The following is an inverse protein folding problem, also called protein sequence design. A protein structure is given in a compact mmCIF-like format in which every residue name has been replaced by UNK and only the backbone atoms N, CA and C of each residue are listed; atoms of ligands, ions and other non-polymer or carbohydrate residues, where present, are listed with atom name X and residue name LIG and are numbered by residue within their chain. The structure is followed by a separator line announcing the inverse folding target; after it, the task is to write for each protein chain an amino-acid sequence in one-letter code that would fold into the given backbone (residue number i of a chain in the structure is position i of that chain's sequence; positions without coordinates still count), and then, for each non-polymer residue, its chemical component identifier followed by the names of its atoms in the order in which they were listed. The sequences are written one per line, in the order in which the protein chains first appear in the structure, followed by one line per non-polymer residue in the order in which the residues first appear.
data_IF_596683962717
#
_entry.id   IF_596683962717
#
_cell.length_a   1.000
_cell.length_b   1.000
_cell.length_c   1.000
_cell.angle_alpha   90.00
_cell.angle_beta   90.00
_cell.angle_gamma   90.00
#
_symmetry.space_group_name_H-M   'P 1'
#
loop_
_entity.id
_entity.type
_entity.pdbx_description
1 polymer ?
#
# COMPACT_ATOMS: atom_id res chain seq x y z
N UNK A 1 66.01 10.06 45.25
CA UNK A 1 65.96 9.97 43.72
C UNK A 1 68.11 9.33 43.59
N UNK A 2 68.34 8.35 42.57
CA UNK A 2 69.39 7.77 42.42
C UNK A 2 69.99 8.32 41.46
N UNK A 3 71.30 9.10 41.16
CA UNK A 3 71.96 9.32 40.26
C UNK A 3 72.23 8.35 39.24
N UNK A 4 72.74 8.40 37.96
CA UNK A 4 72.91 7.60 37.16
C UNK A 4 73.78 7.85 35.99
N UNK A 5 74.76 7.28 36.26
CA UNK A 5 76.21 7.57 35.36
C UNK A 5 75.96 7.53 33.82
N UNK A 6 76.48 8.23 33.04
CA UNK A 6 76.01 8.62 31.95
C UNK A 6 76.58 7.14 30.98
N UNK A 7 77.46 6.79 31.40
CA UNK A 7 77.73 4.91 30.58
C UNK A 7 76.97 4.44 30.97
N UNK A 8 75.86 3.79 32.36
CA UNK A 8 75.37 3.08 32.45
C UNK A 8 74.12 3.24 32.04
N UNK A 9 73.72 4.41 31.97
CA UNK A 9 72.28 5.05 30.92
C UNK A 9 72.40 5.03 29.14
N UNK A 10 74.00 5.00 29.11
CA UNK A 10 74.05 4.75 27.77
C UNK A 10 73.89 3.13 27.13
N UNK A 11 74.03 2.34 28.35
CA UNK A 11 73.87 0.87 28.19
C UNK A 11 72.76 0.49 28.27
N UNK A 12 71.85 1.04 28.96
CA UNK A 12 70.21 0.67 29.48
C UNK A 12 69.94 1.21 28.12
N UNK A 13 70.15 2.49 27.13
CA UNK A 13 69.56 2.85 26.24
C UNK A 13 70.02 2.35 24.95
N UNK A 14 70.91 1.34 24.78
CA UNK A 14 71.49 0.98 23.92
C UNK A 14 71.63 2.41 23.02
N UNK A 15 72.44 3.08 23.27
CA UNK A 15 72.93 4.26 22.56
C UNK A 15 74.67 4.61 22.99
N UNK A 16 75.90 5.01 21.67
CA UNK A 16 76.44 5.44 22.06
C UNK A 16 77.01 6.63 23.55
N UNK A 17 77.85 6.51 24.62
CA UNK A 17 78.11 7.56 25.14
C UNK A 17 78.17 8.36 24.62
N UNK A 18 78.95 8.75 23.23
CA UNK A 18 78.93 10.17 22.64
C UNK A 18 77.76 10.56 22.15
N UNK A 19 76.80 9.81 21.42
CA UNK A 19 75.24 10.38 20.89
C UNK A 19 75.06 10.72 22.43
N UNK A 20 74.99 10.34 23.51
CA UNK A 20 73.56 10.75 24.30
C UNK A 20 74.67 11.95 25.38
N UNK A 21 75.90 12.19 25.38
CA UNK A 21 76.33 13.38 25.52
C UNK A 21 75.90 14.51 24.32
N UNK A 22 76.02 14.30 23.33
CA UNK A 22 75.80 15.33 22.40
C UNK A 22 73.97 15.60 22.56
N UNK A 23 73.26 14.24 22.73
CA UNK A 23 71.29 14.93 23.29
C UNK A 23 71.82 15.78 24.52
N UNK A 24 72.52 15.70 25.36
CA UNK A 24 72.15 16.30 26.37
C UNK A 24 72.79 17.66 25.89
N UNK A 25 73.85 17.63 25.69
CA UNK A 25 74.50 19.07 24.84
C UNK A 25 73.31 20.22 24.14
N UNK A 26 72.60 19.30 22.99
CA UNK A 26 71.46 19.96 22.61
C UNK A 26 70.43 20.32 23.32
N UNK A 27 70.50 19.50 24.40
CA UNK A 27 69.02 19.91 25.46
C UNK A 27 69.66 21.12 26.54
N UNK A 28 70.74 21.53 26.24
CA UNK A 28 71.14 22.47 26.88
C UNK A 28 72.01 22.12 28.33
N UNK A 29 72.07 20.92 28.76
CA UNK A 29 73.07 20.03 29.46
C UNK A 29 74.13 20.12 29.23
N UNK A 30 75.19 20.41 29.90
CA UNK A 30 77.13 20.36 29.56
C UNK A 30 77.11 18.98 30.54
N UNK A 31 77.06 17.77 29.76
CA UNK A 31 78.10 16.79 30.90
C UNK A 31 78.82 16.10 29.85
N UNK A 32 79.76 15.02 30.48
CA UNK A 32 80.90 14.67 29.91
C UNK A 32 80.19 13.20 29.92
N UNK A 33 81.61 12.34 29.61
CA UNK A 33 81.37 10.63 29.83
C UNK A 33 80.93 10.23 31.20
N UNK A 34 81.94 10.32 32.20
CA UNK A 34 81.85 10.20 33.31
C UNK A 34 81.00 10.93 34.74
N UNK A 35 80.37 11.82 34.18
CA UNK A 35 79.31 12.60 34.91
C UNK A 35 77.87 11.38 35.03
N UNK A 36 77.32 12.14 36.48
CA UNK A 36 75.75 11.86 36.83
C UNK A 36 75.05 12.50 36.31
N UNK A 37 73.85 12.08 36.09
CA UNK A 37 72.20 12.27 35.16
C UNK A 37 71.24 12.72 36.53
N UNK A 38 71.22 13.62 36.92
CA UNK A 38 69.41 13.56 37.61
C UNK A 38 68.92 13.28 37.17
N UNK A 39 67.63 13.39 37.95
CA UNK A 39 66.46 12.44 37.73
C UNK A 39 65.57 13.97 36.73
N UNK A 40 65.88 15.08 37.23
CA UNK A 40 65.48 16.39 36.18
C UNK A 40 65.88 16.33 34.80
N UNK A 41 67.22 16.05 35.37
CA UNK A 41 67.95 16.35 33.73
C UNK A 41 67.31 14.80 32.30
N UNK A 42 67.33 13.84 32.95
CA UNK A 42 66.34 12.54 32.34
C UNK A 42 65.22 13.51 31.84
N UNK A 43 64.81 13.87 32.61
CA UNK A 43 63.02 14.14 31.99
C UNK A 43 63.48 15.58 30.74
N UNK A 44 64.17 16.28 31.13
CA UNK A 44 65.02 17.00 29.84
C UNK A 44 65.07 16.88 28.51
N UNK A 45 66.08 15.67 28.98
CA UNK A 45 66.58 14.98 27.37
C UNK A 45 65.16 14.40 27.42
N UNK A 46 64.21 13.93 28.00
CA UNK A 46 63.12 12.98 27.49
C UNK A 46 62.01 14.02 26.65
N UNK A 47 62.02 15.21 27.01
CA UNK A 47 60.93 16.58 26.61
C UNK A 47 61.84 16.87 24.88
N UNK A 48 63.01 17.26 24.98
CA UNK A 48 63.75 17.76 24.33
C UNK A 48 64.07 16.43 23.16
N UNK A 49 63.52 14.66 23.46
CA UNK A 49 63.47 14.25 22.08
C UNK A 49 62.34 13.91 21.71
N UNK A 50 60.69 13.98 22.63
CA UNK A 50 60.17 14.13 22.26
C UNK A 50 59.26 15.55 21.55
N UNK A 51 60.04 16.16 21.09
CA UNK A 51 59.78 17.70 21.06
C UNK A 51 60.51 17.38 19.26
N UNK A 52 61.75 17.07 19.70
CA UNK A 52 62.39 16.62 18.10
C UNK A 52 61.83 15.25 17.50
N UNK A 53 61.04 14.65 17.88
CA UNK A 53 60.68 13.16 17.08
C UNK A 53 59.12 13.54 17.08
N UNK A 54 58.49 14.77 17.46
CA UNK A 54 56.87 15.40 17.34
C UNK A 54 57.52 15.96 15.49
N UNK A 55 57.16 15.05 14.93
CA UNK A 55 56.69 15.54 13.15
C UNK A 55 56.50 16.79 13.07
N UNK A 56 56.35 17.49 11.97
CA UNK A 56 56.23 19.08 11.30
C UNK A 56 55.14 19.18 11.76
N UNK A 57 54.77 20.77 12.56
CA UNK A 57 53.50 21.20 13.13
C UNK A 57 52.47 21.30 11.29
N UNK A 58 52.90 21.37 10.62
CA UNK A 58 52.00 21.21 9.31
C UNK A 58 52.12 19.78 8.60
N UNK A 59 51.54 19.25 8.14
CA UNK A 59 51.18 18.08 7.19
C UNK A 59 50.42 18.29 5.81
N UNK A 60 50.60 18.77 4.81
CA UNK A 60 50.25 18.87 3.43
C UNK A 60 50.11 17.67 2.55
N UNK A 61 49.22 16.82 2.25
CA UNK A 61 48.90 15.49 1.63
C UNK A 61 48.06 16.04 0.39
N UNK A 62 49.03 15.74 -0.42
CA UNK A 62 48.43 16.10 -2.03
C UNK A 62 47.79 14.22 -2.38
N UNK A 63 46.74 14.45 -3.27
CA UNK A 63 46.26 14.04 -3.71
C UNK A 63 45.76 13.42 -5.44
N UNK A 64 46.10 13.03 -5.99
CA UNK A 64 45.50 13.18 -8.22
C UNK A 64 44.67 12.24 -7.72
N UNK A 65 43.89 12.45 -8.82
CA UNK A 65 42.72 11.67 -9.14
C UNK A 65 42.63 12.28 -11.16
N UNK A 66 42.86 11.09 -11.79
CA UNK A 66 42.77 11.69 -13.44
C UNK A 66 41.28 10.94 -13.55
N UNK A 67 40.41 11.42 -14.30
CA UNK A 67 39.00 11.13 -14.63
C UNK A 67 39.03 11.31 -16.28
N UNK A 68 38.39 10.67 -16.80
CA UNK A 68 37.85 10.99 -18.44
C UNK A 68 36.85 11.45 -18.30
N UNK A 69 36.36 12.69 -19.01
CA UNK A 69 35.05 13.68 -19.26
C UNK A 69 34.80 13.29 -20.92
N UNK A 70 33.43 13.03 -21.32
CA UNK A 70 33.27 12.70 -22.70
C UNK A 70 32.53 13.54 -22.67
N UNK A 71 32.60 14.80 -23.38
CA UNK A 71 31.87 15.81 -23.71
C UNK A 71 31.15 15.43 -25.35
N UNK A 72 29.95 15.70 -25.23
CA UNK A 72 29.06 15.39 -26.86
C UNK A 72 29.37 16.62 -27.68
N UNK A 73 29.42 16.59 -28.85
CA UNK A 73 30.40 17.61 -29.42
C UNK A 73 29.39 18.09 -30.60
N UNK A 74 28.72 19.08 -31.45
CA UNK A 74 28.02 19.62 -32.00
C UNK A 74 28.30 18.86 -33.66
N UNK A 75 27.31 18.13 -33.66
CA UNK A 75 27.67 16.98 -35.64
C UNK A 75 28.42 15.45 -34.75
N UNK A 76 27.79 15.34 -33.43
CA UNK A 76 27.58 13.54 -33.67
C UNK A 76 28.98 13.00 -32.96
N UNK A 77 30.05 13.75 -33.11
CA UNK A 77 31.42 13.56 -32.74
C UNK A 77 31.62 13.55 -30.85
N UNK A 78 31.96 12.97 -30.46
CA UNK A 78 32.37 12.66 -28.84
C UNK A 78 33.63 12.58 -29.13
N UNK A 79 34.14 13.94 -28.06
CA UNK A 79 36.02 14.52 -27.60
C UNK A 79 35.56 13.84 -25.96
N UNK A 80 36.91 12.94 -25.63
CA UNK A 80 36.82 12.84 -24.41
C UNK A 80 38.36 13.53 -24.26
N UNK A 81 38.16 14.20 -23.21
CA UNK A 81 39.66 15.18 -22.33
C UNK A 81 39.79 13.96 -20.91
N UNK A 82 40.77 13.76 -21.10
CA UNK A 82 41.29 13.57 -19.74
C UNK A 82 42.03 14.30 -18.67
N UNK A 83 40.83 14.40 -17.43
CA UNK A 83 41.01 15.53 -16.82
C UNK A 83 41.53 15.03 -15.42
N UNK A 84 43.09 15.80 -15.13
CA UNK A 84 43.42 15.49 -13.65
C UNK A 84 42.97 16.62 -12.51
N UNK A 85 42.52 16.08 -11.25
CA UNK A 85 41.60 16.79 -10.38
C UNK A 85 43.18 16.44 -9.34
N UNK A 86 44.03 17.80 -8.74
CA UNK A 86 44.59 17.99 -7.93
C UNK A 86 43.79 18.55 -6.27
N UNK A 87 43.97 17.74 -5.19
CA UNK A 87 43.33 18.10 -4.00
C UNK A 87 44.70 18.40 -2.82
N UNK A 88 44.21 19.54 -2.22
CA UNK A 88 45.53 19.38 -0.88
C UNK A 88 45.12 19.13 0.02
N UNK A 89 45.06 18.87 0.88
CA UNK A 89 44.95 18.77 2.42
C UNK A 89 45.89 19.13 3.20
N UNK A 90 45.87 20.13 4.36
CA UNK A 90 46.78 20.20 4.84
C UNK A 90 46.32 20.15 6.65
N UNK A 91 47.00 19.18 7.23
CA UNK A 91 46.72 19.13 8.95
C UNK A 91 47.78 19.94 9.68
N UNK A 92 47.48 20.45 10.78
CA UNK A 92 48.12 20.92 11.40
C UNK A 92 48.07 20.56 12.87
N UNK A 93 49.06 20.30 13.34
CA UNK A 93 48.84 19.64 14.81
C UNK A 93 48.41 20.96 15.99
N UNK A 94 46.98 20.23 16.23
CA UNK A 94 46.24 21.34 16.94
C UNK A 94 46.49 20.27 18.26
N UNK A 95 46.64 21.39 19.40
CA UNK A 95 46.41 21.03 21.41
C UNK A 95 45.34 19.92 20.85
N UNK A 96 46.17 18.73 22.42
CA UNK A 96 44.78 17.94 22.57
C UNK A 96 43.46 18.53 22.90
N UNK A 97 43.47 19.48 23.93
CA UNK A 97 42.01 20.05 23.75
C UNK A 97 41.58 20.62 22.89
N UNK A 98 41.87 21.06 21.76
CA UNK A 98 40.77 22.17 20.70
C UNK A 98 40.63 20.85 20.12
N UNK A 99 41.41 19.71 19.83
CA UNK A 99 40.91 18.47 19.16
C UNK A 99 40.13 17.61 19.82
N UNK A 100 40.01 17.48 20.79
CA UNK A 100 38.84 16.87 21.83
C UNK A 100 37.39 17.97 21.32
N UNK A 101 37.26 19.21 22.14
CA UNK A 101 36.63 20.17 21.49
C UNK A 101 35.84 20.00 20.03
N UNK A 102 36.73 19.95 19.11
CA UNK A 102 36.26 19.64 17.63
C UNK A 102 35.86 18.43 17.52
N UNK A 103 36.25 17.51 18.27
CA UNK A 103 35.92 16.00 17.61
C UNK A 103 34.28 15.69 18.34
N UNK A 104 34.22 16.20 19.83
CA UNK A 104 32.95 16.41 20.26
C UNK A 104 31.54 16.84 19.25
N UNK A 105 32.17 18.62 19.04
CA UNK A 105 31.31 18.92 17.90
C UNK A 105 30.84 18.52 17.06
N UNK A 106 31.62 18.03 16.45
CA UNK A 106 31.36 16.73 15.12
C UNK A 106 30.67 15.91 15.60
N UNK A 107 30.67 14.87 16.73
CA UNK A 107 29.91 14.34 17.11
C UNK A 107 28.50 14.76 17.14
N UNK A 108 28.24 15.71 18.31
CA UNK A 108 27.16 15.94 18.43
C UNK A 108 26.50 16.56 17.05
N UNK A 109 26.84 17.29 16.03
CA UNK A 109 26.23 17.08 15.03
C UNK A 109 26.30 16.30 13.74
N UNK A 110 26.76 14.99 13.88
CA UNK A 110 26.32 14.06 13.38
C UNK A 110 25.09 13.29 14.14
N UNK A 111 25.18 13.12 15.14
CA UNK A 111 24.12 12.91 16.14
C UNK A 111 22.95 13.45 15.90
N UNK A 112 22.72 14.95 15.86
CA UNK A 112 21.54 15.80 15.33
C UNK A 112 21.20 15.58 13.98
N UNK A 113 22.18 15.44 13.18
CA UNK A 113 21.71 14.69 11.88
C UNK A 113 21.31 13.73 11.70
N UNK A 114 21.78 12.53 12.54
CA UNK A 114 21.19 11.71 12.52
C UNK A 114 19.99 11.37 12.93
N UNK A 115 19.33 12.18 14.39
CA UNK A 115 18.28 12.25 14.51
C UNK A 115 17.15 12.75 13.74
N UNK A 116 17.72 13.74 13.13
CA UNK A 116 16.91 13.97 12.17
C UNK A 116 16.49 13.49 10.58
N UNK A 117 17.19 12.63 10.30
CA UNK A 117 16.85 11.47 9.30
C UNK A 117 16.13 10.56 10.15
N UNK A 118 16.61 10.24 10.75
CA UNK A 118 15.26 9.01 11.81
C UNK A 118 13.92 9.42 11.96
N UNK A 119 13.84 10.73 12.35
CA UNK A 119 12.68 11.33 12.76
C UNK A 119 11.90 11.39 11.16
N UNK A 120 12.36 12.06 10.10
CA UNK A 120 12.09 12.37 9.24
C UNK A 120 11.43 10.99 8.55
N UNK A 121 12.42 9.70 8.44
CA UNK A 121 12.02 8.82 8.32
C UNK A 121 10.57 7.98 8.92
N UNK A 122 10.50 7.93 10.09
CA UNK A 122 9.61 7.44 10.82
C UNK A 122 7.89 8.28 10.71
N UNK A 123 8.31 9.56 10.53
CA UNK A 123 7.29 10.25 10.04
C UNK A 123 6.78 9.87 8.76
N UNK A 124 7.84 10.11 7.68
CA UNK A 124 7.23 9.45 6.70
C UNK A 124 6.41 8.13 6.82
N UNK A 125 7.36 6.88 7.10
CA UNK A 125 6.72 5.88 7.41
C UNK A 125 4.99 5.83 7.83
N UNK A 126 5.17 6.72 9.23
CA UNK A 126 3.87 6.92 9.81
C UNK A 126 2.61 7.26 8.98
N UNK A 127 2.89 8.36 7.75
CA UNK A 127 2.36 8.72 6.52
C UNK A 127 1.34 7.57 5.94
N UNK A 128 2.80 7.22 5.65
CA UNK A 128 2.52 6.22 4.69
C UNK A 128 1.26 4.92 5.20
N UNK A 129 1.29 4.73 6.39
CA UNK A 129 0.46 4.11 6.68
C UNK A 129 -1.04 4.35 7.12
N UNK A 130 -1.02 5.75 7.30
CA UNK A 130 -2.32 6.11 7.83
C UNK A 130 -3.45 6.29 6.52
N UNK A 131 -2.28 6.46 5.25
CA UNK A 131 -2.81 6.89 4.04
C UNK A 131 -3.35 5.59 3.29
N UNK A 132 -2.59 4.64 3.55
CA UNK A 132 -2.81 3.16 3.46
C UNK A 132 -4.14 2.42 4.24
N UNK A 133 -4.13 2.65 5.34
CA UNK A 133 -5.27 2.74 6.33
C UNK A 133 -6.69 3.45 5.70
N UNK A 134 -6.28 4.45 5.77
CA UNK A 134 -7.45 5.44 5.07
C UNK A 134 -8.09 4.89 3.69
N UNK A 135 -7.44 4.30 2.93
CA UNK A 135 -8.06 3.98 1.75
C UNK A 135 -7.97 2.92 1.86
N UNK A 136 -7.75 1.94 2.60
CA UNK A 136 -8.32 0.59 2.83
C UNK A 136 -9.64 0.79 3.84
N UNK A 137 -10.08 1.54 4.95
CA UNK A 137 -11.53 2.07 4.97
C UNK A 137 -11.97 2.34 3.90
N UNK A 138 -11.70 3.70 3.51
CA UNK A 138 -12.50 3.70 2.11
C UNK A 138 -12.91 2.85 1.27
N UNK A 139 -12.32 1.90 0.67
CA UNK A 139 -12.37 0.54 -0.06
C UNK A 139 -13.61 -0.32 0.40
N UNK A 140 -13.57 -0.47 2.03
CA UNK A 140 -14.26 -1.37 2.23
C UNK A 140 -15.81 -0.94 3.11
N UNK A 141 -15.82 0.49 2.71
CA UNK A 141 -17.03 1.29 3.15
C UNK A 141 -17.74 1.75 1.40
N UNK A 142 -17.29 1.14 0.37
CA UNK A 142 -17.42 1.62 -0.86
C UNK A 142 -18.27 -0.31 -1.39
N UNK A 143 -17.22 -1.00 -0.94
CA UNK A 143 -17.87 -2.19 -1.17
C UNK A 143 -18.57 -2.87 -0.57
N UNK A 144 -18.68 -2.64 0.59
CA UNK A 144 -20.32 -2.53 1.90
C UNK A 144 -21.33 -2.09 1.35
N UNK A 145 -20.99 -0.63 0.95
CA UNK A 145 -22.45 -0.08 0.34
C UNK A 145 -22.85 -0.38 -1.39
N UNK A 146 -21.83 -0.94 -2.13
CA UNK A 146 -22.05 -1.27 -3.42
C UNK A 146 -23.06 -2.72 -2.92
N UNK A 147 -22.61 -3.28 -2.26
CA UNK A 147 -23.19 -4.65 -1.66
C UNK A 147 -24.56 -4.57 -1.48
N UNK A 148 -24.62 -3.53 -0.37
CA UNK A 148 -26.15 -3.04 0.29
C UNK A 148 -27.08 -2.81 -0.93
N UNK A 149 -26.64 -2.40 -1.69
CA UNK A 149 -27.35 -1.71 -3.15
C UNK A 149 -27.48 -2.96 -4.28
N UNK A 150 -26.25 -3.77 -4.24
CA UNK A 150 -27.04 -5.04 -5.09
C UNK A 150 -28.00 -6.01 -4.58
N UNK A 151 -27.95 -6.27 -2.93
CA UNK A 151 -29.16 -6.82 -2.29
C UNK A 151 -30.41 -6.24 -2.21
N UNK A 152 -30.07 -4.87 -1.92
CA UNK A 152 -31.63 -4.10 -2.32
C UNK A 152 -32.14 -4.48 -3.79
N UNK A 153 -31.51 -4.01 -4.77
CA UNK A 153 -32.02 -4.16 -6.35
C UNK A 153 -31.97 -5.97 -6.25
N UNK A 154 -31.69 -7.02 -5.83
CA UNK A 154 -32.17 -8.07 -5.93
C UNK A 154 -33.22 -8.33 -5.44
N UNK A 155 -33.57 -8.13 -3.80
CA UNK A 155 -34.54 -8.34 -3.21
C UNK A 155 -35.65 -7.56 -4.20
N UNK A 156 -35.88 -6.62 -4.62
CA UNK A 156 -36.82 -5.87 -5.19
C UNK A 156 -37.21 -6.38 -6.73
N UNK A 157 -36.16 -6.98 -7.15
CA UNK A 157 -36.52 -7.83 -8.40
C UNK A 157 -37.24 -9.71 -8.04
N UNK A 158 -37.09 -9.83 -7.48
CA UNK A 158 -37.16 -11.20 -6.56
C UNK A 158 -38.75 -10.75 -6.09
N UNK A 159 -39.29 -9.68 -5.49
CA UNK A 159 -40.21 -9.24 -5.04
C UNK A 159 -41.35 -8.90 -6.26
N UNK A 160 -40.81 -8.02 -7.40
CA UNK A 160 -41.45 -7.71 -8.85
C UNK A 160 -42.04 -9.51 -9.27
N UNK A 161 -40.87 -10.45 -9.71
CA UNK A 161 -41.00 -11.37 -10.05
C UNK A 161 -42.52 -12.20 -9.60
N UNK A 162 -42.33 -12.37 -8.32
CA UNK A 162 -43.35 -13.10 -7.18
C UNK A 162 -44.79 -12.24 -7.40
N UNK A 163 -44.73 -10.71 -7.61
CA UNK A 163 -46.03 -9.94 -7.32
C UNK A 163 -46.63 -10.63 -9.26
N UNK A 164 -45.67 -10.70 -10.27
CA UNK A 164 -45.87 -10.49 -11.43
C UNK A 164 -46.70 -12.74 -11.44
N UNK A 165 -45.95 -12.71 -10.94
CA UNK A 165 -46.25 -14.35 -11.22
C UNK A 165 -47.44 -14.84 -10.33
N UNK A 166 -47.75 -14.58 -9.42
CA UNK A 166 -48.77 -14.19 -8.66
C UNK A 166 -49.88 -13.53 -9.18
N UNK A 167 -49.89 -12.32 -9.66
CA UNK A 167 -50.92 -12.03 -10.86
C UNK A 167 -51.48 -12.64 -11.91
N UNK A 168 -50.13 -13.09 -13.13
CA UNK A 168 -50.86 -14.12 -13.24
C UNK A 168 -51.27 -15.50 -13.55
N UNK A 169 -50.91 -16.15 -12.63
CA UNK A 169 -51.69 -17.01 -11.81
C UNK A 169 -53.47 -16.86 -11.29
N UNK A 170 -53.48 -15.22 -10.86
CA UNK A 170 -54.83 -15.32 -10.40
C UNK A 170 -55.68 -14.84 -11.84
N UNK A 171 -54.85 -14.40 -12.64
CA UNK A 171 -55.42 -13.94 -14.10
C UNK A 171 -55.85 -15.20 -14.96
N UNK A 172 -55.08 -16.59 -14.99
CA UNK A 172 -55.18 -17.75 -15.47
C UNK A 172 -56.40 -18.20 -14.54
N UNK A 173 -56.72 -17.76 -13.35
CA UNK A 173 -57.67 -19.22 -12.68
C UNK A 173 -58.84 -18.09 -13.43
N UNK A 174 -58.89 -17.04 -12.94
CA UNK A 174 -60.28 -16.17 -13.38
C UNK A 174 -60.43 -16.56 -14.61
N UNK A 175 -59.72 -16.52 -15.71
CA UNK A 175 -60.02 -16.98 -17.18
C UNK A 175 -60.45 -18.35 -17.04
N UNK A 176 -59.87 -19.28 -17.15
CA UNK A 176 -60.36 -20.58 -16.78
C UNK A 176 -62.10 -20.68 -15.79
N UNK A 177 -62.51 -20.18 -15.34
CA UNK A 177 -63.53 -19.73 -14.35
C UNK A 177 -64.54 -19.76 -15.42
N UNK A 178 -64.56 -18.25 -16.18
CA UNK A 178 -65.20 -17.18 -16.95
C UNK A 178 -65.53 -18.25 -18.38
N UNK A 179 -64.57 -19.13 -18.79
CA UNK A 179 -64.55 -20.18 -19.78
C UNK A 179 -65.44 -21.21 -18.90
N UNK A 180 -65.15 -21.96 -17.92
CA UNK A 180 -66.07 -22.94 -17.39
C UNK A 180 -67.45 -22.23 -17.12
N UNK A 181 -67.74 -20.88 -16.73
CA UNK A 181 -68.98 -20.00 -16.36
C UNK A 181 -69.76 -20.12 -18.41
N UNK A 182 -69.29 -19.87 -19.26
CA UNK A 182 -69.70 -19.75 -20.28
C UNK A 182 -69.54 -21.13 -21.04
N UNK A 183 -69.50 -22.21 -20.87
CA UNK A 183 -69.31 -23.17 -21.00
C UNK A 183 -71.02 -23.94 -20.02
N UNK A 184 -71.07 -23.76 -19.14
CA UNK A 184 -72.23 -23.80 -18.06
C UNK A 184 -73.48 -23.39 -18.88
N UNK A 185 -73.13 -21.52 -19.35
CA UNK A 185 -74.06 -21.35 -19.86
C UNK A 185 -75.05 -22.02 -20.92
N UNK A 186 -74.05 -22.27 -21.93
CA UNK A 186 -74.39 -22.83 -22.70
C UNK A 186 -74.75 -23.57 -22.89
N UNK A 187 -74.57 -24.85 -22.08
CA UNK A 187 -75.07 -26.19 -21.86
C UNK A 187 -76.65 -25.82 -21.22
N UNK A 188 -77.07 -24.94 -20.42
CA UNK A 188 -78.11 -24.08 -19.93
C UNK A 188 -79.09 -23.92 -20.74
N UNK A 189 -78.38 -22.79 -22.06
CA UNK A 189 -79.43 -22.55 -22.79
C UNK A 189 -79.61 -24.07 -23.92
N UNK A 190 -78.94 -24.77 -24.30
CA UNK A 190 -78.94 -25.70 -25.02
C UNK A 190 -80.14 -26.22 -24.51
N UNK A 191 -79.92 -26.90 -23.16
CA UNK A 191 -80.97 -27.70 -22.29
C UNK A 191 -82.21 -26.75 -22.48
N UNK A 192 -82.54 -25.50 -21.91
CA UNK A 192 -83.71 -25.10 -22.85
C UNK A 192 -84.33 -24.99 -24.20
N UNK A 193 -83.39 -24.78 -24.90
CA UNK A 193 -83.82 -24.96 -26.03
C UNK A 193 -84.61 -26.12 -26.57
N UNK A 194 -84.00 -27.23 -26.30
CA UNK A 194 -84.36 -28.85 -26.06
C UNK A 194 -85.71 -29.04 -25.55
N UNK A 195 -85.50 -28.31 -24.37
CA UNK A 195 -86.76 -28.03 -23.56
C UNK A 195 -87.95 -27.45 -24.42
N UNK A 196 -87.79 -26.37 -24.36
CA UNK A 196 -88.86 -25.46 -25.74
C UNK A 196 -88.95 -25.71 -27.30
N UNK A 197 -88.10 -26.48 -27.66
CA UNK A 197 -88.76 -27.60 -28.57
C UNK A 197 -89.33 -28.80 -28.42
N UNK A 198 -89.26 -29.02 -27.25
CA UNK A 198 -90.29 -30.26 -26.70
C UNK A 198 -91.54 -29.47 -26.55
N UNK A 199 -91.75 -28.43 -25.75
CA UNK A 199 -92.82 -28.19 -25.44
C UNK A 199 -93.61 -27.73 -26.87
N UNK A 200 -93.10 -26.90 -27.57
CA UNK A 200 -93.47 -26.86 -29.11
C UNK A 200 -94.17 -28.07 -29.22
N UNK A 201 -93.45 -29.34 -29.79
CA UNK A 201 -93.75 -30.28 -30.17
C UNK A 201 -95.20 -31.06 -29.66
N UNK A 202 -94.91 -30.70 -28.20
CA UNK A 202 -96.44 -31.29 -27.34
C UNK A 202 -97.50 -30.39 -27.98
N UNK A 203 -97.34 -28.91 -28.33
CA UNK A 203 -98.33 -27.77 -28.10
C UNK A 203 -98.77 -28.45 -29.65
N UNK A 204 -98.04 -28.75 -30.51
CA UNK A 204 -98.36 -28.92 -31.98
C UNK A 204 -98.72 -30.33 -31.72
N UNK A 205 -98.35 -31.48 -31.27
CA UNK A 205 -99.74 -32.79 -31.27
C UNK A 205 -100.23 -32.41 -30.28
N UNK A 206 -100.84 -31.22 -29.38
CA UNK A 206 -101.93 -31.18 -29.02
C UNK A 206 -103.25 -30.32 -30.45
N UNK A 207 -102.35 -29.74 -31.13
CA UNK A 207 -103.05 -29.06 -32.01
C UNK A 207 -103.55 -29.50 -33.34
N UNK A 208 -102.94 -30.48 -33.38
CA UNK A 208 -103.15 -31.79 -34.50
C UNK A 208 -104.13 -32.52 -34.16
N UNK A 209 -104.38 -32.64 -32.73
CA UNK A 209 -105.46 -33.86 -31.74
C UNK A 209 -106.59 -33.19 -32.02
N UNK A 210 -106.27 -31.55 -31.64
CA UNK A 210 -107.10 -30.85 -31.59
C UNK A 210 -108.11 -30.52 -32.88
N UNK A 211 -107.37 -30.59 -34.38
CA UNK A 211 -107.81 -30.63 -35.50
C UNK A 211 -108.48 -31.73 -35.91
N UNK A 212 -107.97 -33.16 -35.35
CA UNK A 212 -108.54 -34.08 -35.55
C UNK A 212 -109.98 -34.50 -34.91
N UNK A 213 -109.88 -33.69 -33.60
CA UNK A 213 -111.02 -33.58 -32.53
C UNK A 213 -112.18 -33.14 -33.40
N UNK A 214 -111.50 -31.80 -34.37
CA UNK A 214 -112.50 -30.92 -35.13
C UNK A 214 -113.19 -31.34 -36.62
N UNK A 215 -112.27 -32.24 -37.20
CA UNK A 215 -112.35 -33.22 -38.42
C UNK A 215 -113.62 -34.47 -38.01
N UNK A 216 -113.33 -34.79 -36.65
CA UNK A 216 -114.92 -35.82 -36.21
C UNK A 216 -116.25 -35.12 -35.68
N UNK A 217 -115.94 -33.85 -35.86
CA UNK A 217 -117.23 -33.51 -35.20
C UNK A 217 -117.93 -32.28 -36.59
N UNK A 218 -118.16 -32.87 -37.68
CA UNK A 218 -118.33 -32.38 -38.60
C UNK A 218 -119.03 -33.76 -39.71
N UNK A 219 -119.78 -34.27 -39.18
CA UNK A 219 -120.29 -35.37 -39.45
C UNK A 219 -121.61 -36.05 -38.69
N UNK A 220 -122.94 -34.87 -38.53
CA UNK A 220 -124.01 -35.52 -38.46
C UNK A 220 -124.83 -35.21 -39.32
N UNK A 221 -126.31 -35.51 -38.87
CA UNK A 221 -126.41 -37.01 -39.04
C UNK A 221 -127.84 -37.17 -40.04
N UNK A 222 -128.42 -38.46 -40.47
CA UNK A 222 -129.60 -38.39 -40.70
C UNK A 222 -129.96 -40.31 -40.86
N UNK A 223 -130.67 -41.28 -39.84
CA UNK A 223 -132.21 -41.62 -39.98
C UNK A 223 -132.47 -41.85 -41.45
N UNK A 224 -133.34 -42.55 -42.00
CA UNK A 224 -134.32 -43.96 -41.60
C UNK A 224 -134.44 -44.97 -42.43
N UNK A 225 -134.13 -45.98 -42.52
CA UNK A 225 -135.89 -46.90 -43.87
C UNK A 225 -136.15 -48.42 -43.05
N UNK A 226 -136.56 -48.82 -42.70
CA UNK A 226 -137.57 -49.63 -43.02
C UNK A 226 -137.23 -51.48 -42.95
#
# INVERSE_FOLDING_TARGET
MTDVTIKTLAAERQTSVERLVQQFADAGIRKSADDSVSAQEKQTLIDHLNQKNSGPDKLTLQRKTRSTLNIPGTGGKSKSVQIEVRKKRTFVKRDPQEAERLAAEEQAQREAEEQARREAEESAKREAQQKAEREAAEQAKREAAEQAKREAAEKDKVSNQQDDMTKNAQAEKARREQEAAELKRKAEEEARRKLEEEARRVAEEARRMAEENKWTDNAEPTEDSS
#
